data_IF_394626344545
#
_entry.id   IF_394626344545
#
_cell.length_a   1.000
_cell.length_b   1.000
_cell.length_c   1.000
_cell.angle_alpha   90.00
_cell.angle_beta   90.00
_cell.angle_gamma   90.00
#
_symmetry.space_group_name_H-M   'P 1'
#
loop_
_entity.id
_entity.type
_entity.pdbx_description
1 polymer ?
#
# COMPACT_ATOMS: atom_id res chain seq x y z
N UNK A 1 8.78 -9.96 -10.67
CA UNK A 1 9.42 -10.08 -12.75
C UNK A 1 8.39 -8.64 -13.15
N UNK A 2 9.47 -7.96 -13.63
CA UNK A 2 9.30 -6.88 -14.31
C UNK A 2 7.93 -6.55 -14.90
N UNK A 3 7.31 -5.34 -14.97
CA UNK A 3 5.80 -5.67 -15.64
C UNK A 3 6.05 -4.39 -16.48
N UNK A 4 6.13 -4.47 -17.87
CA UNK A 4 6.09 -3.28 -18.68
C UNK A 4 4.82 -3.03 -18.95
N UNK A 5 4.63 -1.65 -19.22
CA UNK A 5 3.56 -0.91 -18.89
C UNK A 5 3.55 0.80 -19.78
N UNK A 6 4.64 0.53 -20.60
CA UNK A 6 4.65 1.98 -21.25
C UNK A 6 4.07 2.37 -21.88
N UNK A 7 3.81 1.26 -22.95
CA UNK A 7 2.89 1.21 -24.41
C UNK A 7 1.34 1.44 -23.88
N UNK A 8 0.97 1.12 -23.02
CA UNK A 8 -0.62 1.44 -22.31
C UNK A 8 -0.52 2.90 -21.36
N UNK A 9 0.34 3.59 -21.55
CA UNK A 9 0.11 4.90 -20.80
C UNK A 9 0.93 5.48 -21.68
N UNK A 10 0.95 5.17 -23.33
CA UNK A 10 1.83 6.41 -24.10
C UNK A 10 0.52 7.20 -24.52
N UNK A 11 -0.55 6.96 -24.30
CA UNK A 11 -1.89 7.83 -24.41
C UNK A 11 -2.19 8.97 -23.47
N UNK A 12 -2.18 10.19 -23.54
CA UNK A 12 -2.41 11.17 -22.15
C UNK A 12 -4.12 11.18 -22.57
N UNK A 13 -4.39 9.90 -22.02
CA UNK A 13 -6.12 9.99 -21.83
C UNK A 13 -6.10 9.48 -20.21
N UNK A 14 -7.36 10.10 -19.60
CA UNK A 14 -7.65 9.72 -17.77
C UNK A 14 -8.22 8.42 -18.16
N UNK A 15 -8.64 7.71 -18.90
CA UNK A 15 -9.17 6.38 -18.78
C UNK A 15 -8.08 5.51 -18.41
N UNK A 16 -6.87 5.71 -19.50
CA UNK A 16 -5.99 4.98 -19.11
C UNK A 16 -5.04 4.53 -17.74
N UNK A 17 -5.58 5.22 -17.03
CA UNK A 17 -4.85 5.11 -15.08
C UNK A 17 -5.96 4.46 -14.96
N UNK A 18 -6.91 4.76 -15.17
CA UNK A 18 -8.22 4.15 -14.20
C UNK A 18 -8.24 2.54 -14.74
N UNK A 19 -7.68 1.73 -16.30
CA UNK A 19 -7.84 1.02 -16.91
C UNK A 19 -6.21 0.17 -16.25
N UNK A 20 -4.94 0.96 -15.70
CA UNK A 20 -4.43 0.23 -15.08
C UNK A 20 -4.40 -0.12 -13.15
N UNK A 21 -5.07 0.73 -12.64
CA UNK A 21 -5.80 0.76 -11.74
C UNK A 21 -5.96 -1.03 -11.70
N UNK A 22 -7.11 -1.36 -12.58
CA UNK A 22 -8.02 -2.72 -12.79
C UNK A 22 -7.18 -3.67 -12.90
N UNK A 23 -5.59 -3.63 -13.78
CA UNK A 23 -4.51 -4.75 -13.86
C UNK A 23 -4.07 -5.60 -12.85
N UNK A 24 -4.52 -6.97 -12.93
CA UNK A 24 -4.18 -7.89 -11.78
C UNK A 24 -2.11 -8.14 -11.71
N UNK A 25 -1.72 -8.42 -12.49
CA UNK A 25 -0.35 -8.45 -12.66
C UNK A 25 0.40 -7.56 -12.17
N UNK A 26 1.07 -6.96 -11.46
CA UNK A 26 1.87 -6.27 -10.60
C UNK A 26 1.62 -5.36 -9.83
N UNK A 27 0.12 -5.19 -9.75
CA UNK A 27 -0.67 -4.17 -9.19
C UNK A 27 -0.83 -4.17 -7.49
N UNK A 28 -0.97 -3.28 -7.12
CA UNK A 28 -1.08 -3.30 -5.32
C UNK A 28 -2.41 -4.20 -4.82
N UNK A 29 -3.23 -4.38 -5.91
CA UNK A 29 -4.34 -5.57 -5.44
C UNK A 29 -3.50 -6.93 -5.19
N UNK A 30 -2.63 -7.51 -6.12
CA UNK A 30 -2.12 -8.67 -5.58
C UNK A 30 -1.24 -8.93 -4.27
N UNK A 31 -0.79 -7.94 -3.88
CA UNK A 31 -0.07 -7.70 -3.03
C UNK A 31 -1.21 -7.02 -1.50
N UNK A 32 -1.95 -6.18 -1.80
CA UNK A 32 -2.84 -6.17 -0.14
C UNK A 32 -3.81 -6.81 -0.13
N UNK A 33 -4.54 -7.48 -1.02
CA UNK A 33 -5.94 -8.27 -0.90
C UNK A 33 -5.60 -9.50 0.23
N UNK A 34 -4.59 -9.75 0.81
CA UNK A 34 -4.78 -10.66 1.61
C UNK A 34 -4.73 -10.09 3.11
N UNK A 35 -3.96 -8.81 3.35
CA UNK A 35 -3.91 -7.78 4.29
C UNK A 35 -5.05 -7.58 4.63
N UNK A 36 -5.96 -6.62 3.75
CA UNK A 36 -7.33 -6.31 3.47
C UNK A 36 -8.06 -7.37 3.64
N UNK A 37 -8.19 -8.35 3.38
CA UNK A 37 -9.55 -9.26 3.86
C UNK A 37 -9.73 -9.70 5.16
N UNK A 38 -7.73 -9.88 5.59
CA UNK A 38 -7.44 -10.15 7.29
C UNK A 38 -8.38 -9.21 7.93
N UNK A 39 -7.69 -7.90 7.80
CA UNK A 39 -8.39 -6.47 8.48
C UNK A 39 -10.29 -6.41 8.20
N UNK A 40 -10.36 -6.90 7.06
CA UNK A 40 -11.98 -6.53 6.83
C UNK A 40 -12.55 -8.00 7.76
N UNK A 41 -12.27 -8.72 8.56
CA UNK A 41 -12.74 -9.55 8.63
C UNK A 41 -12.67 -9.59 10.34
N UNK A 42 -11.58 -8.83 10.66
CA UNK A 42 -11.17 -8.23 12.31
C UNK A 42 -12.19 -7.38 12.58
N UNK A 43 -12.11 -6.40 11.24
CA UNK A 43 -13.34 -4.92 11.97
C UNK A 43 -14.69 -6.02 11.68
N UNK A 44 -15.12 -6.35 10.90
CA UNK A 44 -16.79 -7.13 10.54
C UNK A 44 -17.19 -7.47 12.44
N UNK A 45 -15.51 -8.31 12.47
CA UNK A 45 -15.89 -9.46 14.03
C UNK A 45 -16.11 -8.39 14.94
N UNK A 46 -15.46 -7.35 15.36
CA UNK A 46 -15.45 -6.30 16.39
C UNK A 46 -17.33 -5.75 16.14
N UNK A 47 -17.56 -5.57 14.78
CA UNK A 47 -18.41 -4.78 14.45
C UNK A 47 -20.00 -5.73 14.77
N UNK A 48 -19.47 -7.16 14.98
CA UNK A 48 -20.91 -7.61 15.27
C UNK A 48 -20.54 -7.85 16.94
N UNK A 49 -19.63 -8.04 16.91
CA UNK A 49 -19.62 -7.96 18.62
C UNK A 49 -19.97 -6.74 19.18
N UNK A 50 -19.63 -5.78 18.57
CA UNK A 50 -20.25 -4.35 19.00
C UNK A 50 -21.92 -4.14 19.05
N UNK A 51 -22.33 -4.85 18.16
CA UNK A 51 -24.00 -4.55 17.39
C UNK A 51 -24.99 -5.72 18.17
N UNK A 52 -24.06 -7.09 18.46
CA UNK A 52 -25.03 -7.85 18.47
C UNK A 52 -25.09 -8.45 20.08
N UNK A 53 -23.55 -8.59 20.58
CA UNK A 53 -23.33 -8.82 21.99
C UNK A 53 -23.19 -8.13 22.93
N UNK A 54 -22.70 -6.73 22.92
CA UNK A 54 -22.08 -5.87 24.03
C UNK A 54 -23.66 -5.51 24.59
N UNK A 55 -23.76 -5.66 25.70
CA UNK A 55 -24.71 -4.87 26.38
C UNK A 55 -24.54 -3.24 26.29
N UNK A 56 -25.23 -2.42 26.82
CA UNK A 56 -25.34 -1.06 26.64
C UNK A 56 -24.70 -0.33 27.65
N UNK A 57 -23.86 -0.68 28.85
CA UNK A 57 -23.08 -0.10 29.75
C UNK A 57 -21.43 -0.61 29.68
N UNK A 58 -21.51 -2.05 28.46
CA UNK A 58 -20.21 -2.13 27.39
C UNK A 58 -20.15 -1.37 26.62
N UNK A 59 -21.38 -1.20 25.92
CA UNK A 59 -20.94 -0.09 24.68
C UNK A 59 -20.16 0.86 24.78
N UNK A 60 -20.97 1.87 26.08
CA UNK A 60 -20.31 3.26 26.27
C UNK A 60 -18.71 3.09 26.69
N UNK A 61 -18.18 1.71 27.62
CA UNK A 61 -16.75 1.42 27.67
C UNK A 61 -16.35 1.45 26.63
N UNK A 62 -16.75 0.88 25.53
CA UNK A 62 -15.89 0.33 24.26
C UNK A 62 -15.42 1.71 23.37
N UNK A 63 -16.93 2.75 23.56
CA UNK A 63 -17.05 3.93 22.52
C UNK A 63 -15.67 4.76 23.22
N UNK A 64 -15.64 4.85 24.27
CA UNK A 64 -14.11 5.58 25.20
C UNK A 64 -12.93 4.84 24.89
N UNK A 65 -12.27 3.49 24.57
CA UNK A 65 -11.77 3.15 24.27
C UNK A 65 -11.62 3.32 22.72
N UNK A 66 -12.45 3.60 22.14
CA UNK A 66 -12.04 3.59 20.54
C UNK A 66 -11.88 4.83 20.44
N UNK A 67 -12.32 6.02 21.25
CA UNK A 67 -11.91 7.16 20.79
C UNK A 67 -10.26 7.16 21.91
N UNK A 68 -10.06 7.11 22.55
CA UNK A 68 -8.80 7.14 22.74
C UNK A 68 -7.85 6.35 22.02
N UNK A 69 -8.28 5.44 21.18
CA UNK A 69 -7.59 4.65 20.40
C UNK A 69 -7.41 5.63 19.28
N UNK A 70 -7.98 6.40 18.80
CA UNK A 70 -8.42 6.97 17.31
C UNK A 70 -7.49 8.46 17.76
N UNK A 71 -7.54 9.22 19.32
CA UNK A 71 -6.32 10.12 19.20
C UNK A 71 -5.34 9.71 19.59
N UNK A 72 -4.54 8.18 19.51
CA UNK A 72 -3.68 7.73 19.62
C UNK A 72 -2.89 7.77 18.48
N UNK A 73 -3.37 7.40 17.16
CA UNK A 73 -3.25 7.29 16.22
C UNK A 73 -2.55 8.84 15.31
N UNK A 74 -3.01 9.78 15.50
CA UNK A 74 -2.95 10.65 15.08
C UNK A 74 -1.42 11.50 15.76
N UNK A 75 -1.06 10.66 16.59
CA UNK A 75 0.60 10.85 16.97
C UNK A 75 1.65 11.02 16.23
N UNK A 76 1.24 9.35 15.71
CA UNK A 76 2.60 9.46 14.59
C UNK A 76 2.13 9.87 12.97
N UNK A 77 3.14 10.67 12.53
CA UNK A 77 2.72 11.14 11.30
C UNK A 77 3.36 9.54 10.49
N UNK A 78 2.69 8.48 10.35
CA UNK A 78 2.42 7.51 9.34
C UNK A 78 2.94 7.58 7.54
N UNK A 79 2.55 8.75 7.63
CA UNK A 79 2.46 8.95 5.90
C UNK A 79 3.85 9.58 5.53
N UNK A 80 4.39 10.53 6.61
CA UNK A 80 5.45 11.04 6.54
C UNK A 80 6.81 10.17 6.44
N UNK A 81 6.91 9.29 7.60
CA UNK A 81 7.65 7.71 7.44
C UNK A 81 7.43 7.13 6.77
N UNK A 82 6.10 6.48 5.77
CA UNK A 82 6.01 5.96 5.01
C UNK A 82 6.83 6.75 3.55
N UNK A 83 6.49 7.82 2.77
CA UNK A 83 7.17 8.61 2.58
C UNK A 83 8.70 8.53 2.44
N UNK A 84 9.22 8.51 3.40
CA UNK A 84 11.09 8.94 3.76
C UNK A 84 11.06 7.15 3.16
N UNK A 85 10.77 6.45 3.99
CA UNK A 85 11.15 4.73 3.75
C UNK A 85 10.92 4.66 2.37
N UNK A 86 10.04 5.01 1.27
CA UNK A 86 9.90 4.71 0.15
C UNK A 86 10.68 5.05 -0.52
N UNK A 87 10.93 6.32 -0.75
CA UNK A 87 11.97 7.04 -1.37
C UNK A 87 13.56 6.70 -0.94
N UNK A 88 14.00 6.40 0.05
CA UNK A 88 14.74 5.43 0.26
C UNK A 88 15.20 3.85 -0.12
N UNK A 89 13.90 3.13 -0.57
CA UNK A 89 13.83 2.02 -1.17
C UNK A 89 13.90 2.16 -2.75
N UNK A 90 13.38 3.51 -3.18
CA UNK A 90 13.72 3.60 -4.61
C UNK A 90 15.07 3.63 -4.64
N UNK A 91 15.49 4.81 -4.68
CA UNK A 91 16.92 5.09 -4.55
C UNK A 91 18.15 3.90 -4.61
N UNK A 92 17.47 3.04 -3.53
CA UNK A 92 18.87 1.56 -3.37
C UNK A 92 18.85 1.13 -4.53
N UNK A 93 17.11 0.79 -4.96
CA UNK A 93 16.53 -0.06 -6.23
C UNK A 93 17.54 0.06 -7.63
N UNK A 94 17.38 1.78 -7.41
CA UNK A 94 18.32 2.35 -8.67
C UNK A 94 19.47 2.37 -9.14
N UNK A 95 20.46 2.30 -7.71
CA UNK A 95 21.70 2.29 -7.80
C UNK A 95 22.17 0.36 -7.94
N UNK A 96 21.64 -0.23 -7.62
CA UNK A 96 21.37 -1.46 -8.22
C UNK A 96 21.52 -1.76 -9.71
N UNK A 97 20.69 -1.19 -10.20
CA UNK A 97 20.17 -1.03 -11.68
C UNK A 97 21.29 -0.39 -12.21
N UNK A 98 21.88 0.50 -11.88
CA UNK A 98 22.75 1.46 -12.79
C UNK A 98 24.01 0.50 -12.45
N UNK A 99 24.27 -0.05 -11.33
CA UNK A 99 25.46 -1.04 -11.06
C UNK A 99 25.18 -2.24 -11.88
N UNK A 100 24.50 -2.67 -12.52
CA UNK A 100 24.54 -3.71 -13.52
C UNK A 100 25.18 -3.72 -14.56
N UNK A 101 26.69 -4.57 -14.58
CA UNK A 101 27.31 -4.55 -15.71
C UNK A 101 27.16 -5.21 -17.08
N UNK A 102 26.58 -4.03 -17.80
CA UNK A 102 26.29 -3.87 -18.90
C UNK A 102 27.37 -4.17 -19.94
N UNK A 103 27.24 -4.91 -20.77
CA UNK A 103 28.33 -5.72 -21.33
C UNK A 103 28.30 -4.24 -22.67
N UNK A 104 27.39 -3.45 -22.75
CA UNK A 104 27.29 -2.93 -23.72
C UNK A 104 28.70 -1.42 -23.44
N UNK A 105 28.32 -1.26 -21.83
CA UNK A 105 29.51 -0.19 -21.64
C UNK A 105 31.26 -0.70 -21.98
N UNK A 106 30.99 -2.20 -21.70
CA UNK A 106 33.22 -2.66 -21.98
C UNK A 106 32.92 -2.74 -23.27
N UNK A 107 32.05 -3.05 -24.72
CA UNK A 107 32.32 -2.74 -25.72
C UNK A 107 32.86 -1.30 -26.51
N UNK A 108 32.24 -0.70 -26.00
CA UNK A 108 31.89 0.75 -26.31
C UNK A 108 33.00 1.71 -25.88
N UNK A 109 34.39 1.09 -25.02
CA UNK A 109 35.70 1.32 -24.47
C UNK A 109 36.58 0.80 -25.11
N UNK A 110 36.66 0.01 -25.99
CA UNK A 110 37.46 -0.68 -26.86
C UNK A 110 37.63 0.02 -28.28
#
# INVERSE_FOLDING_TARGET
MTVSYNLDVSSVSSFSFFKLLFRWKGSIWKFVIKELVAWLFGFYAIFCLYRYILTPDQKRLFERIAENCDRELDYIPLTFLLGFFVTIIIDRWRQIFNNMGWIEKSVMTL
#
